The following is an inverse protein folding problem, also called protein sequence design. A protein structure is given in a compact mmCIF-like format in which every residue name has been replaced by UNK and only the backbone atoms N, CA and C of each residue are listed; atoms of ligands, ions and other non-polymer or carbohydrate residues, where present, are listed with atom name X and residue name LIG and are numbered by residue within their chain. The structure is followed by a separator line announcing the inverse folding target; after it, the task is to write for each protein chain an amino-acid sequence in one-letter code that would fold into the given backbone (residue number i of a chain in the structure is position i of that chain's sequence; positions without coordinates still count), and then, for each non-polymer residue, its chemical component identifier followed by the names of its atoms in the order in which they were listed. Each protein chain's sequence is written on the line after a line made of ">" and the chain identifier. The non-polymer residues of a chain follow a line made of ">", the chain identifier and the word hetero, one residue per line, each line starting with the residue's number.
data_IF_537389300145
#
_entry.id   IF_537389300145
#
_cell.length_a   1.000
_cell.length_b   1.000
_cell.length_c   1.000
_cell.angle_alpha   90.00
_cell.angle_beta   90.00
_cell.angle_gamma   90.00
#
_symmetry.space_group_name_H-M   'P 1'
#
loop_
_entity.id
_entity.type
_entity.pdbx_description
1 polymer ?
#
# COMPACT_ATOMS: atom_id res chain seq x y z
N UNK A 1 -26.02 15.10 -36.73
CA UNK A 1 -24.39 15.07 -35.98
C UNK A 1 -24.12 15.74 -35.02
N UNK A 2 -24.31 17.45 -35.33
CA UNK A 2 -23.86 18.24 -34.27
C UNK A 2 -24.35 17.90 -32.64
N UNK A 3 -25.41 17.18 -32.08
CA UNK A 3 -25.48 16.82 -31.20
C UNK A 3 -25.19 15.64 -30.67
N UNK A 4 -24.59 14.88 -31.33
CA UNK A 4 -24.27 14.03 -31.22
C UNK A 4 -22.57 13.50 -30.85
N UNK A 5 -21.98 15.10 -31.77
CA UNK A 5 -20.86 15.40 -30.83
C UNK A 5 -20.58 16.40 -29.87
N UNK A 6 -21.48 16.90 -29.65
CA UNK A 6 -22.25 17.94 -28.27
C UNK A 6 -21.97 16.75 -27.08
N UNK A 7 -23.42 15.60 -27.20
CA UNK A 7 -23.57 14.44 -26.38
C UNK A 7 -21.48 13.57 -25.67
N UNK A 8 -20.74 13.50 -26.87
CA UNK A 8 -19.72 12.67 -26.97
C UNK A 8 -19.20 13.60 -26.07
N UNK A 9 -19.07 15.15 -26.26
CA UNK A 9 -18.01 15.84 -25.50
C UNK A 9 -18.12 16.08 -24.02
N UNK A 10 -19.87 16.01 -23.84
CA UNK A 10 -20.28 16.18 -22.59
C UNK A 10 -20.14 14.99 -21.75
N UNK A 11 -20.18 13.83 -22.71
CA UNK A 11 -19.77 12.53 -21.94
C UNK A 11 -18.13 12.44 -21.30
N UNK A 12 -17.13 12.66 -22.49
CA UNK A 12 -16.00 12.90 -22.04
C UNK A 12 -15.47 13.53 -21.34
N UNK A 13 -16.52 14.80 -20.78
CA UNK A 13 -16.15 15.77 -19.62
C UNK A 13 -16.75 15.38 -18.24
N UNK A 14 -17.88 14.78 -18.32
CA UNK A 14 -18.53 14.21 -17.34
C UNK A 14 -17.79 12.55 -16.57
N UNK A 15 -17.50 11.93 -17.61
CA UNK A 15 -16.43 10.93 -17.37
C UNK A 15 -15.34 11.31 -17.48
N UNK A 16 -14.64 12.83 -16.46
CA UNK A 16 -13.64 12.50 -16.17
C UNK A 16 -12.60 11.29 -15.99
N UNK A 17 -11.94 11.00 -16.32
CA UNK A 17 -11.01 9.61 -16.43
C UNK A 17 -10.64 9.68 -14.75
N UNK A 18 -11.06 9.24 -14.36
CA UNK A 18 -11.13 8.30 -13.27
C UNK A 18 -9.74 8.36 -13.23
N UNK A 19 -8.58 9.46 -12.33
CA UNK A 19 -7.39 9.09 -11.39
C UNK A 19 -7.64 8.93 -10.03
N UNK A 20 -7.33 7.85 -10.06
CA UNK A 20 -7.12 7.37 -8.45
C UNK A 20 -6.51 8.91 -7.68
N UNK A 21 -7.32 8.99 -6.37
CA UNK A 21 -7.41 10.14 -5.74
C UNK A 21 -5.71 9.82 -5.13
N UNK A 22 -4.68 11.11 -4.98
CA UNK A 22 -3.62 10.60 -4.53
C UNK A 22 -3.67 10.66 -3.32
N UNK A 23 -3.00 9.88 -2.54
CA UNK A 23 -2.36 9.40 -1.31
C UNK A 23 -2.40 9.78 -0.02
N UNK A 24 -2.63 11.00 -0.47
CA UNK A 24 -2.14 12.25 0.65
C UNK A 24 -4.18 12.90 0.71
N UNK A 25 -4.84 12.27 -0.05
CA UNK A 25 -6.12 12.90 0.17
C UNK A 25 -6.72 11.66 0.65
N UNK A 26 -6.37 10.39 -0.15
CA UNK A 26 -6.90 9.11 1.08
C UNK A 26 -6.59 9.20 2.82
N UNK A 27 -5.71 9.54 3.23
CA UNK A 27 -4.85 9.60 4.09
C UNK A 27 -5.75 11.02 5.04
N UNK A 28 -5.45 11.78 4.17
CA UNK A 28 -6.83 13.31 5.14
C UNK A 28 -7.80 12.62 5.17
N UNK A 29 -8.62 12.24 4.23
CA UNK A 29 -9.83 11.01 4.70
C UNK A 29 -10.31 10.82 5.98
N UNK A 30 -9.29 9.98 5.80
CA UNK A 30 -8.65 7.90 6.63
C UNK A 30 -8.63 8.94 7.89
N UNK A 31 -7.91 10.07 8.45
CA UNK A 31 -7.71 10.66 9.51
C UNK A 31 -9.50 11.72 10.04
N UNK A 32 -9.81 12.11 9.37
CA UNK A 32 -11.10 13.17 9.44
C UNK A 32 -12.00 11.92 9.86
N UNK A 33 -12.39 10.77 9.54
CA UNK A 33 -12.89 10.05 9.72
C UNK A 33 -12.70 9.11 10.67
N UNK A 34 -11.26 8.95 11.44
CA UNK A 34 -10.63 8.46 12.44
C UNK A 34 -11.94 9.55 13.86
N UNK A 35 -11.53 10.30 13.85
CA UNK A 35 -12.19 10.96 14.83
C UNK A 35 -13.85 10.21 14.86
N UNK A 36 -14.35 9.89 14.17
CA UNK A 36 -16.00 9.51 14.32
C UNK A 36 -16.12 8.25 14.76
N UNK A 37 -15.05 7.08 14.73
CA UNK A 37 -14.80 5.96 15.45
C UNK A 37 -14.26 6.17 17.12
N UNK A 38 -14.72 7.40 17.45
CA UNK A 38 -14.70 7.98 19.12
C UNK A 38 -16.10 7.75 19.24
N UNK A 39 -16.48 6.59 20.19
CA UNK A 39 -17.40 6.15 20.84
C UNK A 39 -18.46 5.59 19.69
N UNK A 40 -17.78 4.74 18.52
CA UNK A 40 -18.19 3.41 17.73
C UNK A 40 -18.50 2.26 18.79
N UNK A 41 -19.31 2.47 19.90
CA UNK A 41 -19.22 1.24 20.45
C UNK A 41 -19.68 0.21 19.70
N UNK A 42 -18.93 -0.98 19.69
CA UNK A 42 -19.56 -2.56 19.29
C UNK A 42 -19.67 -3.28 20.22
N UNK A 43 -21.10 -3.51 20.97
CA UNK A 43 -21.71 -4.59 21.70
C UNK A 43 -21.51 -5.82 21.85
N UNK A 44 -20.68 -6.27 20.43
CA UNK A 44 -20.38 -7.89 20.33
C UNK A 44 -18.89 -8.22 21.02
N UNK A 45 -18.42 -7.03 20.90
CA UNK A 45 -16.78 -6.99 21.06
C UNK A 45 -16.71 -6.15 22.44
N UNK A 46 -17.64 -6.07 22.89
CA UNK A 46 -17.29 -5.63 24.28
C UNK A 46 -16.68 -6.33 25.67
N UNK A 47 -15.50 -6.05 26.32
CA UNK A 47 -15.52 -6.47 27.69
C UNK A 47 -16.69 -5.91 28.49
N UNK A 48 -16.82 -6.60 29.67
CA UNK A 48 -18.20 -6.10 30.38
C UNK A 48 -17.27 -6.39 31.87
N UNK A 49 -17.08 -5.11 32.60
CA UNK A 49 -17.16 -5.48 34.08
C UNK A 49 -17.95 -4.51 35.04
N UNK A 50 -17.86 -3.99 36.34
CA UNK A 50 -18.23 -3.67 37.40
C UNK A 50 -17.25 -2.42 38.01
N UNK A 51 -18.03 -1.45 38.57
CA UNK A 51 -17.44 -0.64 39.58
C UNK A 51 -18.18 -0.89 40.93
N UNK A 52 -17.52 -1.44 41.92
CA UNK A 52 -17.46 -1.34 42.99
C UNK A 52 -17.87 0.09 43.72
N UNK A 53 -19.27 0.43 44.28
CA UNK A 53 -19.03 1.23 45.05
C UNK A 53 -19.34 1.26 46.73
N UNK A 54 -18.54 1.54 47.76
CA UNK A 54 -18.81 1.31 49.01
C UNK A 54 -20.00 1.18 49.38
N UNK A 55 -20.38 2.43 49.39
CA UNK A 55 -22.07 2.58 50.34
C UNK A 55 -22.93 2.10 49.27
N UNK A 56 -22.79 2.07 47.95
CA UNK A 56 -24.10 1.46 47.11
C UNK A 56 -24.27 -0.38 46.96
N UNK A 57 -24.80 -0.55 47.44
CA UNK A 57 -25.17 -2.26 47.66
C UNK A 57 -25.27 -2.73 45.73
N UNK A 58 -25.18 -2.17 45.06
CA UNK A 58 -24.93 -2.79 43.44
C UNK A 58 -23.77 -1.98 43.09
N UNK A 59 -23.02 -2.97 42.13
CA UNK A 59 -21.82 -2.27 40.99
C UNK A 59 -22.43 -1.96 39.98
N UNK A 60 -21.87 -0.81 39.87
CA UNK A 60 -22.23 0.10 38.46
C UNK A 60 -21.80 -1.21 37.03
N UNK A 61 -22.56 -1.21 36.40
CA UNK A 61 -22.19 -2.10 35.63
C UNK A 61 -21.27 -1.03 34.55
N UNK A 62 -20.14 -1.81 33.71
CA UNK A 62 -19.10 -1.09 33.03
C UNK A 62 -19.29 -2.04 31.94
N UNK A 63 -19.38 -1.29 30.80
CA UNK A 63 -19.07 -2.06 29.10
C UNK A 63 -18.14 -1.08 28.14
N UNK A 64 -16.71 -1.36 28.01
CA UNK A 64 -15.93 -0.64 26.67
C UNK A 64 -15.78 -2.09 25.37
N UNK A 65 -15.55 -1.67 24.33
CA UNK A 65 -14.37 -1.91 22.88
C UNK A 65 -13.49 -1.09 23.04
N UNK A 66 -12.74 -1.77 22.37
CA UNK A 66 -11.15 -1.31 21.73
C UNK A 66 -10.61 -1.95 20.58
N UNK A 67 -10.62 -1.36 19.39
CA UNK A 67 -9.46 -2.63 18.09
C UNK A 67 -9.09 -1.55 17.48
N UNK A 68 -8.32 -2.07 16.60
CA UNK A 68 -7.54 -1.41 15.58
C UNK A 68 -8.99 -1.75 14.32
N UNK A 69 -9.08 -0.65 13.63
CA UNK A 69 -9.99 -0.15 12.60
C UNK A 69 -8.81 0.15 11.35
N UNK A 70 -7.98 -0.19 11.32
CA UNK A 70 -6.95 0.08 10.04
C UNK A 70 -5.92 0.77 10.42
N UNK A 71 -4.74 1.04 9.28
CA UNK A 71 -4.25 2.02 8.82
C UNK A 71 -4.21 3.01 7.74
N UNK A 72 -3.88 4.07 7.70
CA UNK A 72 -4.85 5.50 7.04
C UNK A 72 -4.26 5.06 5.60
N UNK A 73 -3.03 4.12 5.65
CA UNK A 73 -2.37 4.76 4.22
C UNK A 73 -2.73 3.07 3.09
N UNK A 74 -3.62 2.17 3.75
CA UNK A 74 -3.88 0.89 3.23
C UNK A 74 -4.40 0.88 1.96
N UNK A 75 -3.97 0.17 0.93
CA UNK A 75 -4.97 -0.19 -0.22
C UNK A 75 -4.24 -1.40 -0.48
N UNK A 76 -5.41 -2.43 -0.38
CA UNK A 76 -5.92 -3.26 -1.20
C UNK A 76 -5.01 -4.13 0.10
N UNK A 77 -5.01 -3.62 1.24
CA UNK A 77 -4.43 -4.28 2.47
C UNK A 77 -3.26 -4.23 2.97
N UNK A 78 -2.47 -3.74 1.93
CA UNK A 78 -0.80 -3.62 1.59
C UNK A 78 -0.90 -1.70 2.42
N UNK A 79 0.38 -1.50 3.16
CA UNK A 79 1.06 -0.20 3.33
C UNK A 79 2.26 -0.08 3.04
N UNK A 80 2.41 1.36 2.56
CA UNK A 80 4.06 1.48 2.55
C UNK A 80 4.29 2.83 3.53
N UNK A 81 5.73 3.02 3.20
CA UNK A 81 6.97 3.71 3.66
C UNK A 81 5.90 5.02 3.22
N UNK A 82 5.73 6.03 4.21
CA UNK A 82 5.17 7.88 3.97
C UNK A 82 5.22 9.00 4.56
N UNK A 83 4.91 9.79 4.60
CA UNK A 83 4.36 10.98 5.72
C UNK A 83 3.05 10.74 5.74
N UNK A 84 2.31 10.36 7.21
CA UNK A 84 1.23 10.44 7.45
C UNK A 84 0.47 9.30 7.78
N UNK A 85 1.18 7.85 7.61
CA UNK A 85 0.96 6.51 8.09
C UNK A 85 0.54 6.46 9.39
N UNK A 86 -0.63 6.19 9.90
CA UNK A 86 -1.10 6.09 11.34
C UNK A 86 -1.82 4.57 11.32
N UNK A 87 -2.08 4.01 12.56
CA UNK A 87 -3.32 3.12 12.97
C UNK A 87 -4.21 3.88 13.63
N UNK A 88 -5.41 3.80 12.86
CA UNK A 88 -6.83 4.13 13.67
C UNK A 88 -7.11 3.10 14.52
N UNK A 89 -7.38 3.52 15.94
CA UNK A 89 -8.24 2.93 16.71
C UNK A 89 -9.55 3.22 16.86
N UNK A 90 -10.47 2.56 16.55
CA UNK A 90 -12.40 2.28 17.12
C UNK A 90 -12.25 2.21 18.46
N UNK A 91 -12.81 3.37 19.61
CA UNK A 91 -13.24 2.78 20.67
C UNK A 91 -14.45 3.05 21.40
N UNK A 92 -15.18 2.41 21.98
CA UNK A 92 -16.58 3.26 22.53
C UNK A 92 -16.42 2.39 23.88
N UNK A 93 -17.22 3.06 25.23
CA UNK A 93 -17.78 2.49 26.23
C UNK A 93 -18.95 3.18 26.31
N UNK A 94 -19.25 2.17 27.46
CA UNK A 94 -20.55 2.38 28.60
C UNK A 94 -20.46 2.09 29.87
N UNK A 95 -20.96 2.96 30.86
CA UNK A 95 -21.76 3.05 31.92
C UNK A 95 -22.60 3.02 32.50
N UNK A 96 -23.20 2.19 33.22
CA UNK A 96 -24.05 2.45 33.98
C UNK A 96 -24.31 3.39 35.44
N UNK A 97 -24.69 3.77 35.94
CA UNK A 97 -25.35 5.07 36.34
C UNK A 97 -26.50 4.28 37.81
N UNK A 98 -26.37 4.75 38.75
CA UNK A 98 -27.50 4.40 40.27
C UNK A 98 -28.79 5.38 39.41
N UNK A 99 -29.54 4.25 39.63
CA UNK A 99 -31.06 5.07 38.99
C UNK A 99 -31.83 4.91 40.58
N UNK A 100 -32.75 6.26 40.94
CA UNK A 100 -33.66 6.61 41.38
C UNK A 100 -34.25 5.09 42.49
N UNK A 101 -34.42 4.91 43.50
CA UNK A 101 -35.38 3.87 43.93
C UNK A 101 -36.37 3.45 43.56
N UNK A 102 -37.32 4.24 43.12
CA UNK A 102 -38.39 4.75 42.33
C UNK A 102 -38.79 4.88 41.17
N UNK A 103 -37.63 5.30 40.24
CA UNK A 103 -38.22 5.51 38.64
C UNK A 103 -36.83 5.40 38.02
N UNK A 104 -37.29 5.89 36.63
CA UNK A 104 -35.94 5.82 35.76
C UNK A 104 -35.09 7.17 35.41
N UNK A 105 -34.98 8.09 36.15
CA UNK A 105 -34.20 9.17 36.35
C UNK A 105 -33.12 9.03 37.02
N UNK A 106 -32.08 9.63 36.76
CA UNK A 106 -30.41 9.36 37.28
C UNK A 106 -30.33 11.22 38.41
N UNK A 107 -29.42 10.26 39.30
CA UNK A 107 -29.58 11.21 40.61
C UNK A 107 -28.37 12.35 40.25
N UNK A 108 -28.39 13.35 39.39
CA UNK A 108 -27.51 14.03 38.64
C UNK A 108 -27.63 15.69 38.78
N UNK A 109 -26.74 15.84 39.55
CA UNK A 109 -26.81 17.14 40.31
C UNK A 109 -27.06 18.30 39.21
N UNK A 110 -26.79 18.25 37.49
CA UNK A 110 -27.06 19.28 36.97
C UNK A 110 -28.54 19.02 36.19
N UNK A 111 -29.21 17.96 36.70
CA UNK A 111 -30.80 18.06 36.12
C UNK A 111 -31.51 18.66 37.66
N UNK A 112 -30.99 18.76 38.68
CA UNK A 112 -31.75 18.74 39.88
C UNK A 112 -31.66 20.45 39.96
N UNK A 113 -30.84 21.39 39.56
CA UNK A 113 -29.87 22.63 39.61
C UNK A 113 -29.66 23.31 41.20
N UNK A 114 -30.29 22.71 41.81
CA UNK A 114 -29.94 22.89 43.44
C UNK A 114 -29.87 20.98 44.42
N UNK A 115 -29.03 21.08 44.93
CA UNK A 115 -29.18 19.96 46.05
C UNK A 115 -30.56 19.86 46.96
N UNK A 116 -31.40 19.22 46.08
CA UNK A 116 -32.95 18.80 46.67
C UNK A 116 -33.28 17.59 46.86
N UNK A 117 -33.45 17.78 48.64
CA UNK A 117 -32.97 16.57 49.32
C UNK A 117 -34.35 15.15 48.52
N UNK A 118 -33.87 14.99 47.51
CA UNK A 118 -35.12 14.20 47.41
C UNK A 118 -34.66 12.53 47.65
N UNK A 119 -35.79 11.89 48.53
CA UNK A 119 -35.60 11.29 48.94
C UNK A 119 -35.25 9.46 48.31
N UNK A 120 -35.48 9.77 47.14
CA UNK A 120 -34.98 8.74 45.63
C UNK A 120 -34.10 8.89 45.16
N UNK A 121 -33.05 9.72 45.65
CA UNK A 121 -31.58 9.55 45.63
C UNK A 121 -30.46 9.33 47.11
N UNK A 122 -31.79 8.79 47.90
CA UNK A 122 -30.66 8.34 48.98
C UNK A 122 -30.69 7.09 49.01
N UNK A 123 -29.69 6.66 48.22
CA UNK A 123 -29.35 4.92 48.16
C UNK A 123 -29.00 4.14 49.50
N UNK A 124 -28.30 5.16 50.39
CA UNK A 124 -28.28 3.81 51.42
C UNK A 124 -29.06 3.88 52.37
N UNK A 125 -30.46 4.70 52.46
CA UNK A 125 -31.59 4.53 53.38
C UNK A 125 -30.80 5.59 54.54
N UNK A 126 -29.59 6.71 54.44
CA UNK A 126 -29.18 7.16 55.54
C UNK A 126 -30.29 8.35 56.11
N UNK A 127 -30.38 8.71 55.51
CA UNK A 127 -32.00 10.18 55.26
C UNK A 127 -30.69 10.95 54.49
N UNK A 128 -29.53 10.91 53.51
CA UNK A 128 -28.79 12.10 53.41
C UNK A 128 -29.06 11.48 51.25
N UNK A 129 -29.60 12.35 50.74
CA UNK A 129 -29.13 12.37 49.05
C UNK A 129 -28.13 12.17 48.61
N UNK A 130 -27.77 11.93 48.19
CA UNK A 130 -26.17 11.44 47.24
C UNK A 130 -26.48 11.68 45.76
N UNK A 131 -25.54 12.03 45.60
CA UNK A 131 -25.33 13.06 43.74
C UNK A 131 -24.17 12.34 42.67
N UNK A 132 -24.66 11.80 41.82
CA UNK A 132 -23.43 11.49 40.70
C UNK A 132 -23.22 12.99 40.45
N UNK A 133 -21.43 13.20 40.06
CA UNK A 133 -21.24 14.43 40.17
C UNK A 133 -20.27 14.05 38.52
N UNK A 134 -19.71 13.12 38.11
CA UNK A 134 -19.13 12.83 37.00
C UNK A 134 -19.44 11.01 36.45
N UNK A 135 -19.91 10.88 36.01
CA UNK A 135 -19.42 9.38 34.70
C UNK A 135 -18.62 9.41 33.90
N UNK A 136 -17.41 9.38 33.79
CA UNK A 136 -16.68 9.83 32.35
C UNK A 136 -16.04 8.42 31.99
N UNK A 137 -15.08 8.37 31.50
CA UNK A 137 -14.32 7.16 30.17
C UNK A 137 -12.96 7.70 29.89
N UNK A 138 -12.40 7.56 30.62
CA UNK A 138 -10.65 7.82 29.99
C UNK A 138 -10.16 6.98 29.01
N UNK A 139 -9.98 7.14 28.05
CA UNK A 139 -8.94 6.13 27.14
C UNK A 139 -7.35 6.59 27.40
N UNK A 140 -6.39 5.17 27.32
CA UNK A 140 -4.88 5.44 26.86
C UNK A 140 -5.10 4.52 25.58
N UNK A 141 -4.09 4.94 25.04
CA UNK A 141 -3.60 4.02 23.39
C UNK A 141 -2.48 4.23 23.09
N UNK A 142 -1.41 2.65 23.70
CA UNK A 142 -0.18 2.66 22.95
C UNK A 142 -0.63 1.49 22.22
N UNK A 143 0.60 2.08 21.01
CA UNK A 143 0.68 0.94 19.89
C UNK A 143 2.26 0.81 20.13
N UNK A 144 2.43 -0.81 19.84
CA UNK A 144 3.36 -1.19 19.38
C UNK A 144 3.49 -1.80 17.95
N UNK A 145 4.94 -0.91 17.16
CA UNK A 145 4.94 -1.43 15.92
C UNK A 145 6.34 -2.38 15.78
N UNK A 146 5.90 -3.55 14.98
CA UNK A 146 7.10 -4.56 14.82
C UNK A 146 7.35 -4.87 12.93
N UNK A 147 9.00 -4.60 12.91
CA UNK A 147 9.07 -4.47 11.47
C UNK A 147 10.62 -4.74 11.36
N UNK A 148 10.87 -5.59 10.23
CA UNK A 148 12.38 -6.02 10.28
C UNK A 148 13.24 -6.23 11.68
N UNK A 149 12.88 -6.59 12.72
CA UNK A 149 13.49 -6.75 13.90
C UNK A 149 13.46 -5.75 15.00
N UNK A 150 13.09 -4.46 14.28
CA UNK A 150 12.88 -3.08 14.75
C UNK A 150 11.46 -3.28 15.55
N UNK A 151 11.47 -3.01 17.30
CA UNK A 151 10.28 -2.56 18.07
C UNK A 151 10.28 -1.25 18.33
N UNK A 152 8.86 -0.82 18.29
CA UNK A 152 8.96 0.75 18.40
C UNK A 152 7.36 0.78 19.04
N UNK A 153 7.32 1.56 20.28
CA UNK A 153 6.60 1.86 20.94
C UNK A 153 5.75 3.66 20.47
N UNK A 154 4.32 3.80 20.40
CA UNK A 154 4.18 5.13 19.96
C UNK A 154 2.65 5.20 21.08
N UNK A 155 2.50 6.54 21.56
CA UNK A 155 1.29 6.45 21.90
C UNK A 155 0.09 7.26 21.10
N UNK A 156 -0.88 7.60 21.84
CA UNK A 156 -1.88 8.20 20.92
C UNK A 156 -1.53 9.78 21.88
N UNK A 157 -2.24 11.05 21.64
CA UNK A 157 -1.42 11.97 22.15
C UNK A 157 -2.47 12.55 23.21
N UNK A 158 -2.31 12.85 24.48
CA UNK A 158 -3.29 12.70 25.35
C UNK A 158 -3.05 13.77 26.31
N UNK A 159 -4.18 14.35 27.12
CA UNK A 159 -4.43 15.28 28.20
C UNK A 159 -4.25 14.59 29.53
N UNK A 160 -4.17 14.79 30.38
CA UNK A 160 -4.58 15.10 32.05
C UNK A 160 -5.63 15.85 32.23
N UNK A 161 -6.53 14.76 32.54
CA UNK A 161 -7.86 15.52 33.17
C UNK A 161 -8.02 15.31 34.57
N UNK A 162 -8.54 16.20 35.18
CA UNK A 162 -8.49 16.34 36.95
C UNK A 162 -10.08 15.84 37.08
N UNK A 163 -10.56 14.38 38.37
CA UNK A 163 -11.68 14.72 38.62
C UNK A 163 -11.88 14.95 40.55
N UNK A 164 -12.01 15.63 40.87
CA UNK A 164 -12.09 15.77 42.45
C UNK A 164 -10.40 15.30 43.13
N UNK A 165 -9.33 16.04 42.13
CA UNK A 165 -8.18 15.89 42.62
C UNK A 165 -7.14 15.30 42.14
N UNK A 166 -7.71 13.98 41.63
CA UNK A 166 -7.50 12.84 40.80
C UNK A 166 -7.21 12.68 39.72
N UNK A 167 -6.17 12.34 38.76
CA UNK A 167 -5.25 13.23 37.93
C UNK A 167 -6.24 11.49 36.62
N UNK A 168 -6.84 11.45 35.43
CA UNK A 168 -6.53 10.83 34.77
C UNK A 168 -6.36 10.98 33.14
N UNK A 169 -5.43 9.82 33.00
CA UNK A 169 -4.83 10.61 31.05
C UNK A 169 -6.02 10.16 29.94
N UNK A 170 -6.68 10.91 29.19
CA UNK A 170 -7.30 10.72 28.00
C UNK A 170 -6.51 11.08 26.81
N UNK A 171 -6.62 10.01 25.92
CA UNK A 171 -6.61 10.04 24.60
C UNK A 171 -7.39 11.27 23.48
N UNK A 172 -6.94 12.32 23.38
CA UNK A 172 -7.62 13.59 22.15
C UNK A 172 -7.17 13.01 20.75
N UNK A 173 -7.11 11.76 20.47
CA UNK A 173 -7.24 11.04 19.24
C UNK A 173 -6.91 9.94 19.06
N UNK A 174 -7.63 9.38 18.03
CA UNK A 174 -8.09 7.68 18.05
C UNK A 174 -7.02 7.35 17.18
N UNK A 175 -5.77 8.19 16.62
CA UNK A 175 -5.00 7.91 15.37
C UNK A 175 -3.58 7.95 16.18
N UNK A 176 -2.63 6.81 16.03
CA UNK A 176 -1.44 6.65 16.39
C UNK A 176 -0.04 6.93 15.19
N UNK A 177 0.29 7.58 15.34
CA UNK A 177 1.40 7.74 14.12
C UNK A 177 2.62 6.65 14.18
N UNK A 178 3.06 6.21 12.91
CA UNK A 178 4.15 5.21 12.95
C UNK A 178 5.22 5.56 13.52
N UNK A 179 5.85 5.58 14.18
CA UNK A 179 7.82 5.85 15.05
C UNK A 179 8.55 6.33 13.88
N UNK A 180 8.72 7.68 13.76
CA UNK A 180 9.97 8.05 13.12
C UNK A 180 11.21 7.28 13.23
N UNK A 181 11.60 6.77 11.77
CA UNK A 181 12.58 5.74 11.54
C UNK A 181 11.82 4.06 11.27
N UNK A 182 11.35 3.80 11.97
CA UNK A 182 9.89 2.50 11.18
C UNK A 182 9.70 3.35 9.81
N UNK A 183 9.30 4.15 9.65
CA UNK A 183 8.80 4.65 8.30
C UNK A 183 10.45 4.26 6.93
N UNK A 184 11.15 4.87 7.54
CA UNK A 184 12.91 4.48 6.61
C UNK A 184 13.22 2.98 6.40
N UNK A 185 12.87 2.01 7.41
CA UNK A 185 12.66 0.79 7.10
C UNK A 185 11.80 0.16 6.33
N UNK A 186 10.69 0.04 6.10
CA UNK A 186 9.72 0.19 5.83
C UNK A 186 9.97 0.66 4.00
N UNK A 187 10.64 1.72 4.15
CA UNK A 187 10.79 2.44 2.62
C UNK A 187 11.71 1.13 1.42
N UNK A 188 12.55 0.45 2.30
CA UNK A 188 13.89 -0.30 1.92
C UNK A 188 12.93 -2.12 1.64
N UNK A 189 11.38 -2.55 2.40
CA UNK A 189 11.47 -3.30 2.22
C UNK A 189 11.26 -3.78 0.45
N UNK A 190 11.20 -5.15 1.01
CA UNK A 190 11.10 -5.70 -0.66
C UNK A 190 9.61 -6.03 -1.01
N UNK A 191 8.76 -5.88 -0.10
CA UNK A 191 7.27 -6.23 -0.29
C UNK A 191 6.63 -7.34 0.16
N UNK A 192 7.77 -8.35 0.53
CA UNK A 192 7.38 -9.72 1.65
C UNK A 192 8.23 -9.40 3.07
N UNK A 193 7.95 -8.60 3.65
CA UNK A 193 8.06 -8.29 4.98
C UNK A 193 6.43 -7.64 5.51
N UNK A 194 6.41 -7.73 6.49
CA UNK A 194 4.96 -7.43 7.70
C UNK A 194 5.27 -6.80 8.56
N UNK A 195 4.20 -5.54 8.72
CA UNK A 195 4.50 -5.12 9.82
C UNK A 195 3.22 -5.64 10.77
N UNK A 196 3.70 -5.49 11.79
CA UNK A 196 2.32 -5.90 12.71
C UNK A 196 2.62 -4.71 13.63
N UNK A 197 1.64 -4.70 14.23
CA UNK A 197 0.73 -3.92 14.61
C UNK A 197 0.12 -4.25 16.30
N UNK A 198 0.40 -3.79 17.45
CA UNK A 198 -0.25 -4.63 18.82
C UNK A 198 -0.35 -3.08 19.41
N UNK A 199 -1.85 -3.21 19.71
CA UNK A 199 -2.83 -2.56 20.26
C UNK A 199 -2.81 -2.70 21.78
N UNK A 200 -2.21 -2.18 22.57
CA UNK A 200 -2.35 -2.21 24.28
C UNK A 200 -3.20 -0.79 24.55
N UNK A 201 -4.46 -0.89 24.80
CA UNK A 201 -5.22 -0.18 25.01
C UNK A 201 -5.66 -0.26 26.22
N UNK A 202 -6.23 1.17 27.42
CA UNK A 202 -7.10 0.57 28.51
C UNK A 202 -7.77 1.65 28.33
N UNK A 203 -9.43 1.54 28.90
CA UNK A 203 -10.43 2.44 29.42
C UNK A 203 -10.59 2.52 30.71
N UNK A 204 -10.41 3.85 31.41
CA UNK A 204 -10.66 4.04 32.40
C UNK A 204 -11.82 4.71 32.68
N UNK A 205 -12.88 4.14 33.62
CA UNK A 205 -14.12 4.36 34.01
C UNK A 205 -13.44 4.70 35.36
N UNK A 206 -14.40 6.41 35.02
CA UNK A 206 -14.21 6.86 36.45
C UNK A 206 -15.91 7.52 36.90
N UNK A 207 -16.44 7.15 37.83
CA UNK A 207 -17.30 7.84 38.32
C UNK A 207 -17.20 8.71 39.88
N UNK A 208 -17.68 10.02 39.54
CA UNK A 208 -17.23 10.93 40.79
C UNK A 208 -18.47 10.91 41.44
N UNK A 209 -18.57 11.33 42.71
CA UNK A 209 -19.68 10.80 43.56
C UNK A 209 -19.94 11.97 44.63
N UNK A 210 -20.67 12.69 45.52
CA UNK A 210 -20.65 13.22 46.17
C UNK A 210 -21.75 12.46 47.59
N UNK A 211 -21.18 11.75 47.76
CA UNK A 211 -21.65 10.64 49.14
C UNK A 211 -21.90 11.85 49.97
N UNK A 212 -23.43 11.96 50.65
CA UNK A 212 -23.60 12.77 51.59
C UNK A 212 -24.26 12.24 52.74
N UNK A 213 -23.11 12.63 53.70
CA UNK A 213 -23.43 11.15 55.34
C UNK A 213 -24.23 12.33 56.30
N UNK A 214 -25.03 11.72 57.35
CA UNK A 214 -25.22 12.35 58.22
C UNK A 214 -24.54 13.01 59.51
N UNK A 215 -24.97 14.44 59.70
CA UNK A 215 -23.61 15.32 60.51
C UNK A 215 -25.06 15.89 61.58
N UNK A 216 -25.78 15.20 62.20
CA UNK A 216 -26.38 16.30 63.49
C UNK A 216 -27.84 15.90 62.35
N UNK A 217 -28.70 17.46 62.52
CA UNK A 217 -29.86 17.71 61.46
C UNK A 217 -29.45 18.22 60.00
N UNK A 218 -28.37 18.26 59.19
CA UNK A 218 -28.01 18.70 58.69
C UNK A 218 -26.95 17.63 57.49
N UNK A 219 -27.35 17.36 56.02
CA UNK A 219 -25.85 16.52 55.73
C UNK A 219 -24.46 17.14 55.28
N UNK A 220 -23.28 16.41 55.34
CA UNK A 220 -22.06 17.17 54.57
C UNK A 220 -21.92 16.18 53.71
N UNK A 221 -21.27 16.77 52.77
CA UNK A 221 -20.26 16.06 51.63
C UNK A 221 -19.28 15.88 51.89
N UNK A 222 -19.40 14.14 51.21
CA UNK A 222 -17.72 13.64 51.22
C UNK A 222 -17.79 12.77 49.73
N UNK A 223 -16.85 14.20 48.85
CA UNK A 223 -16.58 13.90 47.42
C UNK A 223 -15.90 12.31 47.53
N UNK A 224 -16.25 11.50 46.73
CA UNK A 224 -15.64 10.21 46.12
C UNK A 224 -15.16 9.80 44.94
N UNK A 225 -14.04 9.67 44.01
CA UNK A 225 -13.69 8.98 43.14
C UNK A 225 -13.61 7.43 43.39
N UNK A 226 -14.41 6.60 42.96
CA UNK A 226 -13.79 5.28 41.97
C UNK A 226 -13.99 5.25 40.84
N UNK A 227 -12.79 4.32 40.33
CA UNK A 227 -12.75 3.85 38.92
C UNK A 227 -11.92 2.66 38.73
N UNK A 228 -12.38 2.13 37.73
CA UNK A 228 -12.11 0.97 37.31
C UNK A 228 -11.33 0.32 35.65
N UNK A 229 -10.40 0.32 35.33
CA UNK A 229 -9.46 0.37 34.20
C UNK A 229 -10.08 -1.46 33.71
N UNK A 230 -10.31 -1.10 32.14
CA UNK A 230 -10.18 -2.56 31.19
C UNK A 230 -8.97 -2.55 29.98
N UNK A 231 -8.32 -3.75 30.03
CA UNK A 231 -7.54 -3.54 29.49
C UNK A 231 -7.04 -4.45 28.22
N UNK A 232 -7.11 -3.89 27.03
CA UNK A 232 -7.18 -4.14 25.69
C UNK A 232 -6.03 -4.49 24.94
N UNK A 233 -6.32 -5.75 24.36
CA UNK A 233 -5.12 -6.31 23.20
C UNK A 233 -5.44 -6.70 21.85
N UNK A 234 -4.91 -6.37 21.25
CA UNK A 234 -5.16 -6.76 19.64
C UNK A 234 -4.11 -6.50 19.00
N UNK A 235 -3.81 -7.56 17.79
CA UNK A 235 -3.06 -7.61 17.00
C UNK A 235 -3.25 -7.31 15.40
N UNK A 236 -2.67 -6.76 14.56
CA UNK A 236 -2.83 -6.94 13.09
C UNK A 236 -1.91 -6.97 12.27
N UNK A 237 -1.67 -7.46 11.42
CA UNK A 237 -0.36 -7.27 9.96
C UNK A 237 -0.85 -7.37 8.78
N UNK A 238 -0.12 -5.95 8.45
CA UNK A 238 -0.15 -5.52 7.19
C UNK A 238 0.91 -5.96 6.49
N UNK A 239 1.27 -6.07 4.78
CA UNK A 239 2.19 -6.05 4.02
C UNK A 239 2.77 -5.05 3.62
N UNK A 240 4.08 -4.83 3.92
CA UNK A 240 5.18 -3.63 3.67
C UNK A 240 5.26 -3.42 2.20
N UNK A 241 4.82 -2.49 1.41
CA UNK A 241 5.50 -2.57 0.07
C UNK A 241 6.70 -1.10 0.38
N UNK A 242 7.49 -1.30 -0.32
CA UNK A 242 8.70 -0.44 -0.13
C UNK A 242 8.42 0.22 -0.89
N UNK A 243 9.49 1.46 -1.45
CA UNK A 243 9.34 2.48 -2.09
C UNK A 243 10.22 1.55 -3.51
N UNK A 244 8.47 2.33 -4.53
CA UNK A 244 9.64 1.78 -5.83
C UNK A 244 10.83 1.72 -6.61
N UNK A 245 12.16 0.82 -5.95
CA UNK A 245 13.05 0.99 -6.66
C UNK A 245 13.45 0.01 -7.84
N UNK A 246 13.24 0.09 -8.61
CA UNK A 246 13.43 -0.24 -10.16
C UNK A 246 14.86 -0.68 -10.37
N UNK A 247 15.29 -1.94 -10.71
CA UNK A 247 16.70 -2.02 -11.57
C UNK A 247 16.51 -3.02 -12.84
N UNK A 248 16.73 -2.05 -13.83
CA UNK A 248 16.14 -2.26 -15.31
C UNK A 248 17.37 -3.24 -15.89
N UNK A 249 17.37 -4.65 -16.31
CA UNK A 249 18.37 -5.04 -16.69
C UNK A 249 18.23 -4.55 -18.63
N UNK A 250 20.03 -3.91 -18.48
CA UNK A 250 19.77 -3.41 -20.40
C UNK A 250 19.64 -4.16 -20.74
N UNK A 251 18.87 -3.76 -21.66
CA UNK A 251 18.74 -4.70 -23.52
C UNK A 251 17.83 -3.69 -24.08
N UNK A 252 18.47 -3.34 -25.37
CA UNK A 252 19.76 -3.12 -25.98
C UNK A 252 20.90 -2.77 -26.39
N UNK A 253 21.88 -3.67 -26.02
CA UNK A 253 23.56 -3.08 -26.49
C UNK A 253 23.61 -1.95 -27.48
N UNK A 254 22.72 -2.04 -28.44
CA UNK A 254 22.62 -1.18 -29.39
C UNK A 254 21.96 -0.02 -29.53
N UNK A 255 22.27 0.92 -29.80
CA UNK A 255 21.88 2.66 -30.53
C UNK A 255 21.12 2.35 -31.96
N UNK A 256 21.92 1.65 -32.64
CA UNK A 256 21.16 1.47 -33.85
C UNK A 256 20.68 -0.33 -33.96
N UNK A 257 19.15 -0.05 -34.31
CA UNK A 257 18.09 -1.38 -34.87
C UNK A 257 17.49 -1.51 -36.72
N UNK A 258 17.35 -2.37 -37.25
CA UNK A 258 17.10 -2.40 -38.19
C UNK A 258 15.68 -2.26 -38.61
N UNK A 259 15.25 -1.52 -39.34
CA UNK A 259 13.75 -1.11 -39.54
C UNK A 259 13.02 -2.16 -39.46
N UNK A 260 12.99 -3.31 -40.07
CA UNK A 260 11.93 -4.93 -39.74
C UNK A 260 12.01 -5.43 -38.59
N UNK A 261 13.41 -5.25 -37.77
CA UNK A 261 13.55 -6.36 -36.43
C UNK A 261 13.78 -4.95 -35.35
N UNK A 262 12.89 -4.08 -35.33
CA UNK A 262 13.28 -3.27 -34.20
C UNK A 262 12.51 -3.75 -32.76
N UNK A 263 13.09 -4.45 -31.89
CA UNK A 263 12.58 -4.92 -30.59
C UNK A 263 13.74 -4.79 -29.36
N UNK A 264 12.70 -4.54 -28.11
CA UNK A 264 12.99 -4.17 -27.22
C UNK A 264 12.51 -5.44 -25.94
N UNK A 265 13.60 -6.30 -25.49
CA UNK A 265 13.20 -6.90 -24.53
C UNK A 265 14.20 -6.40 -23.07
N UNK A 266 13.04 -5.91 -21.87
CA UNK A 266 13.74 -5.77 -20.74
C UNK A 266 13.10 -6.22 -19.68
N UNK A 267 14.16 -7.13 -18.69
CA UNK A 267 13.73 -7.42 -17.33
C UNK A 267 14.18 -6.30 -16.11
N UNK A 268 13.10 -6.45 -15.81
CA UNK A 268 12.83 -5.15 -14.51
C UNK A 268 12.52 -6.22 -12.91
N UNK A 269 13.64 -5.86 -12.15
CA UNK A 269 13.51 -6.25 -11.21
C UNK A 269 13.17 -5.13 -10.28
N UNK A 270 11.95 -5.02 -9.00
CA UNK A 270 10.92 -4.61 -8.57
C UNK A 270 11.01 -4.44 -7.06
N UNK A 271 11.31 -3.60 -6.34
CA UNK A 271 11.41 -3.78 -4.47
C UNK A 271 9.40 -3.86 -4.55
N UNK A 272 8.90 -3.41 -5.24
CA UNK A 272 7.18 -3.11 -4.99
C UNK A 272 6.61 -3.88 -5.95
N UNK A 273 4.79 -3.86 -6.00
CA UNK A 273 4.06 -4.48 -6.99
C UNK A 273 4.55 -3.30 -8.51
N UNK A 274 4.11 -3.33 -9.38
CA UNK A 274 4.12 -2.67 -10.68
C UNK A 274 2.57 -2.80 -10.83
N UNK A 275 2.08 -1.68 -10.93
CA UNK A 275 0.59 -1.21 -10.58
C UNK A 275 0.43 -1.10 -12.20
N UNK A 276 1.18 -0.14 -13.00
CA UNK A 276 1.11 0.51 -14.40
C UNK A 276 2.49 0.39 -14.77
N UNK A 277 2.34 0.06 -16.31
CA UNK A 277 3.35 0.66 -17.16
C UNK A 277 3.39 0.90 -18.35
N UNK A 278 3.67 1.59 -19.34
CA UNK A 278 3.69 2.15 -20.20
C UNK A 278 4.76 2.50 -21.21
N UNK A 279 4.84 1.73 -23.05
CA UNK A 279 6.02 2.22 -23.84
C UNK A 279 5.12 3.51 -24.19
N UNK A 280 6.17 4.59 -24.36
CA UNK A 280 5.97 5.81 -24.98
C UNK A 280 7.20 5.97 -26.17
N UNK A 281 6.58 6.26 -27.69
CA UNK A 281 7.61 6.46 -28.78
C UNK A 281 7.29 7.72 -29.00
N UNK A 282 8.16 8.90 -29.04
CA UNK A 282 8.02 10.47 -29.06
C UNK A 282 7.06 10.81 -28.54
N UNK A 283 6.87 10.70 -27.16
CA UNK A 283 5.97 10.97 -26.58
C UNK A 283 4.56 10.17 -26.61
N UNK A 284 4.35 9.40 -27.36
CA UNK A 284 2.95 9.23 -27.69
C UNK A 284 3.11 7.25 -27.21
N UNK A 285 2.13 6.88 -26.34
CA UNK A 285 1.91 5.55 -26.34
C UNK A 285 1.74 4.64 -27.68
N UNK A 286 2.74 3.98 -27.73
CA UNK A 286 3.00 3.18 -28.85
C UNK A 286 2.43 1.98 -28.63
N UNK A 287 1.40 1.43 -27.92
CA UNK A 287 0.99 0.10 -27.39
C UNK A 287 1.14 -0.70 -26.30
N UNK A 288 0.25 -1.94 -25.88
CA UNK A 288 -0.03 -2.75 -25.11
C UNK A 288 1.01 -3.53 -24.83
N UNK A 289 1.93 -3.58 -23.61
CA UNK A 289 2.79 -4.51 -23.60
C UNK A 289 1.70 -5.34 -22.76
N UNK A 290 2.83 -7.01 -22.08
CA UNK A 290 2.12 -7.90 -21.44
C UNK A 290 3.22 -8.10 -20.50
N UNK A 291 2.77 -8.10 -19.36
CA UNK A 291 3.17 -7.97 -17.92
C UNK A 291 4.11 -9.46 -18.12
N UNK A 292 4.57 -10.30 -17.75
CA UNK A 292 4.66 -11.44 -17.25
C UNK A 292 5.28 -11.19 -15.62
N UNK A 293 4.62 -12.00 -14.97
CA UNK A 293 5.17 -11.93 -13.56
C UNK A 293 5.90 -13.43 -13.31
N UNK A 294 6.70 -13.76 -12.53
CA UNK A 294 7.74 -14.86 -12.87
C UNK A 294 7.20 -15.69 -11.30
N UNK A 295 6.99 -16.87 -11.21
CA UNK A 295 6.76 -17.93 -10.44
C UNK A 295 7.80 -18.80 -10.22
N UNK A 296 8.41 -19.55 -9.10
CA UNK A 296 9.03 -21.10 -8.84
C UNK A 296 8.11 -21.69 -8.51
N UNK A 297 7.83 -22.50 -9.32
CA UNK A 297 7.58 -24.14 -8.86
C UNK A 297 8.55 -24.84 -8.96
N UNK A 298 8.39 -26.27 -8.44
CA UNK A 298 8.71 -27.47 -8.18
C UNK A 298 8.31 -28.19 -8.97
N UNK A 299 9.19 -29.07 -10.19
CA UNK A 299 8.62 -30.25 -10.61
C UNK A 299 8.85 -31.53 -10.62
N UNK A 300 7.98 -32.42 -10.78
CA UNK A 300 7.88 -33.76 -10.93
C UNK A 300 9.09 -34.45 -9.90
N UNK A 301 10.73 -33.82 -10.24
CA UNK A 301 11.85 -34.45 -10.09
C UNK A 301 11.94 -33.13 -8.99
N UNK A 302 11.90 -32.94 -8.31
CA UNK A 302 12.04 -31.68 -7.06
C UNK A 302 13.35 -30.58 -7.67
N UNK A 303 13.08 -30.11 -8.83
CA UNK A 303 13.85 -29.05 -9.83
C UNK A 303 13.22 -28.10 -9.36
N UNK A 304 13.61 -26.46 -8.83
CA UNK A 304 12.81 -25.16 -9.23
C UNK A 304 12.75 -24.99 -10.81
N UNK A 305 11.81 -25.25 -10.98
CA UNK A 305 11.57 -24.23 -12.74
C UNK A 305 10.95 -22.60 -12.60
N UNK A 306 11.18 -21.65 -13.43
CA UNK A 306 10.82 -20.57 -13.18
C UNK A 306 9.60 -20.62 -14.38
N UNK A 307 8.23 -20.21 -14.05
CA UNK A 307 6.77 -20.22 -14.66
C UNK A 307 7.01 -18.70 -15.10
N UNK A 308 6.75 -18.18 -16.16
CA UNK A 308 6.40 -16.90 -16.79
C UNK A 308 4.84 -17.01 -16.46
N UNK A 309 4.08 -16.46 -16.09
CA UNK A 309 2.67 -16.01 -16.21
C UNK A 309 2.40 -14.85 -16.85
N UNK A 310 1.58 -14.49 -17.63
CA UNK A 310 0.82 -12.97 -18.16
C UNK A 310 -0.08 -12.22 -17.11
N UNK A 311 -0.04 -11.63 -16.88
CA UNK A 311 -0.39 -10.33 -16.31
C UNK A 311 -1.91 -9.58 -16.80
N UNK A 312 -3.28 -10.68 -16.61
CA UNK A 312 -4.13 -10.30 -16.70
C UNK A 312 -4.95 -9.31 -15.81
N UNK A 313 -4.72 -8.00 -16.04
CA UNK A 313 -5.61 -7.10 -14.76
C UNK A 313 -6.99 -8.10 -14.51
N UNK A 314 -7.13 -7.63 -13.20
CA UNK A 314 -8.30 -8.38 -12.31
C UNK A 314 -7.82 -9.38 -11.88
N UNK A 315 -6.91 -9.52 -10.52
CA UNK A 315 -6.56 -10.89 -9.46
C UNK A 315 -5.96 -11.04 -8.99
N UNK A 316 -5.52 -10.82 -7.72
CA UNK A 316 -4.27 -10.93 -6.68
C UNK A 316 -3.82 -12.50 -7.03
N UNK A 317 -2.33 -12.29 -7.28
CA UNK A 317 -1.45 -13.56 -7.26
C UNK A 317 0.01 -12.82 -6.47
N UNK A 318 -0.16 -13.94 -4.69
CA UNK A 318 0.71 -14.41 -3.83
C UNK A 318 1.18 -15.24 -4.30
N UNK A 319 2.70 -15.26 -4.99
CA UNK A 319 3.37 -16.55 -5.14
C UNK A 319 4.63 -15.79 -4.19
N UNK A 320 4.98 -16.60 -3.22
CA UNK A 320 6.41 -16.15 -2.20
C UNK A 320 7.29 -16.67 -3.08
N UNK A 321 8.28 -15.58 -3.84
CA UNK A 321 9.52 -15.92 -4.51
C UNK A 321 10.72 -16.25 -3.93
N UNK A 322 10.75 -17.56 -2.89
CA UNK A 322 11.73 -17.88 -2.12
C UNK A 322 12.85 -18.10 -2.65
N UNK A 323 13.00 -17.11 -3.29
CA UNK A 323 14.72 -17.11 -3.89
C UNK A 323 15.54 -16.03 -3.14
N UNK A 324 16.22 -16.23 -2.25
CA UNK A 324 17.40 -15.49 -1.98
C UNK A 324 18.10 -14.60 -2.76
N UNK A 325 17.50 -13.31 -2.66
CA UNK A 325 17.84 -12.34 -3.27
C UNK A 325 19.16 -12.11 -4.06
N UNK A 326 20.20 -12.33 -4.54
CA UNK A 326 21.25 -12.37 -4.61
C UNK A 326 21.83 -10.65 -5.41
N UNK A 327 22.49 -10.12 -4.46
CA UNK A 327 22.87 -8.74 -4.76
C UNK A 327 23.81 -8.83 -6.09
N UNK A 328 23.01 -8.21 -7.09
CA UNK A 328 23.58 -7.23 -7.75
C UNK A 328 24.29 -6.18 -7.58
N UNK A 329 25.34 -6.11 -8.26
CA UNK A 329 26.36 -5.17 -7.36
C UNK A 329 26.14 -3.64 -7.87
N UNK A 330 24.96 -3.34 -8.33
CA UNK A 330 24.47 -1.97 -9.08
C UNK A 330 23.51 -1.36 -7.66
N UNK A 331 23.00 -2.16 -6.42
CA UNK A 331 22.31 -1.76 -6.29
C UNK A 331 22.12 -2.17 -4.51
N UNK A 332 22.39 -1.47 -3.12
CA UNK A 332 22.15 -2.05 -2.20
C UNK A 332 20.56 -2.76 -1.67
N UNK A 333 19.97 -2.98 -2.45
CA UNK A 333 18.30 -3.46 -2.28
C UNK A 333 18.13 -4.13 -2.76
N UNK A 334 16.61 -5.01 -1.73
CA UNK A 334 16.40 -6.32 -2.02
C UNK A 334 14.96 -6.06 -2.88
N UNK A 335 15.34 -6.63 -3.96
CA UNK A 335 13.83 -7.08 -5.08
C UNK A 335 13.33 -8.49 -4.77
N UNK A 336 12.34 -8.30 -4.91
CA UNK A 336 11.13 -9.53 -4.55
C UNK A 336 10.26 -9.96 -6.02
N UNK A 337 10.22 -8.44 -6.55
CA UNK A 337 9.10 -8.50 -8.06
C UNK A 337 10.46 -9.26 -9.19
N UNK A 338 10.08 -9.62 -10.23
CA UNK A 338 10.75 -9.79 -11.33
C UNK A 338 9.44 -10.08 -12.84
N UNK A 339 9.97 -8.78 -13.62
CA UNK A 339 8.74 -8.52 -14.84
C UNK A 339 9.67 -8.50 -16.36
N UNK A 340 9.14 -8.69 -17.30
CA UNK A 340 9.41 -8.85 -18.54
C UNK A 340 8.43 -8.05 -18.91
N UNK A 341 9.51 -7.13 -20.14
CA UNK A 341 8.53 -6.08 -20.76
C UNK A 341 9.27 -6.80 -22.03
N UNK A 342 8.27 -6.65 -23.53
CA UNK A 342 8.73 -7.26 -24.47
C UNK A 342 7.54 -6.50 -25.81
N UNK A 343 8.77 -5.56 -26.27
CA UNK A 343 7.76 -4.19 -27.16
C UNK A 343 8.53 -4.41 -28.82
N UNK A 344 8.01 -4.31 -29.71
CA UNK A 344 8.02 -4.38 -31.13
C UNK A 344 7.64 -3.35 -32.05
N UNK A 345 8.99 -2.67 -32.84
CA UNK A 345 7.85 -1.72 -33.45
C UNK A 345 8.41 -1.65 -34.78
N UNK A 346 7.94 -0.91 -36.22
CA UNK A 346 8.18 -0.92 -37.16
C UNK A 346 8.34 0.51 -37.35
N UNK A 347 9.15 0.98 -37.72
CA UNK A 347 9.29 2.58 -37.88
C UNK A 347 11.12 2.70 -38.15
N UNK A 348 11.39 4.37 -38.79
CA UNK A 348 12.02 4.61 -39.27
C UNK A 348 13.21 5.85 -38.92
N UNK A 349 14.26 5.83 -38.34
CA UNK A 349 14.91 6.99 -38.12
C UNK A 349 15.10 7.17 -36.63
N UNK A 350 15.80 8.38 -36.01
CA UNK A 350 15.85 8.37 -35.05
C UNK A 350 14.34 8.33 -34.09
N UNK A 351 14.06 7.59 -33.09
CA UNK A 351 13.32 7.63 -31.78
C UNK A 351 13.74 7.70 -30.64
N UNK A 352 12.55 8.49 -30.02
CA UNK A 352 13.08 8.15 -28.67
C UNK A 352 11.61 7.19 -27.63
N UNK A 353 12.38 6.40 -27.09
CA UNK A 353 11.44 5.27 -26.49
C UNK A 353 11.60 5.48 -24.56
N UNK A 354 10.42 5.97 -24.17
CA UNK A 354 10.35 5.16 -23.18
C UNK A 354 9.63 4.49 -22.38
N UNK A 355 10.26 3.32 -21.31
CA UNK A 355 9.78 2.88 -20.35
C UNK A 355 8.85 3.62 -19.17
N UNK A 356 7.55 3.90 -19.09
CA UNK A 356 7.52 4.65 -17.66
C UNK A 356 6.81 3.40 -17.49
N UNK A 357 6.80 3.35 -15.71
CA UNK A 357 6.42 2.37 -14.67
C UNK A 357 6.08 2.77 -13.55
N UNK A 358 4.68 2.86 -12.99
CA UNK A 358 4.15 3.45 -11.73
C UNK A 358 3.80 1.95 -10.71
N UNK A 359 4.41 2.42 -9.24
CA UNK A 359 4.00 1.39 -8.45
C UNK A 359 2.58 1.35 -7.78
N UNK A 360 2.06 0.62 -7.10
CA UNK A 360 0.60 0.87 -6.75
C UNK A 360 0.26 1.82 -5.76
N UNK A 361 1.15 2.59 -5.15
CA UNK A 361 1.25 3.96 -4.55
C UNK A 361 2.16 5.27 -4.92
N UNK A 362 1.70 4.82 -7.20
CA UNK A 362 1.66 6.40 -7.43
C UNK A 362 2.88 6.60 -7.03
N UNK A 363 4.39 5.57 -6.82
CA UNK A 363 5.56 6.37 -7.15
C UNK A 363 5.77 5.32 -8.54
N UNK A 364 6.41 6.58 -9.62
CA UNK A 364 6.92 6.20 -10.97
C UNK A 364 8.44 6.05 -10.96
N UNK A 365 8.62 5.68 -12.29
CA UNK A 365 10.31 5.34 -12.72
C UNK A 365 10.52 5.59 -14.22
N UNK A 366 10.97 6.43 -14.49
CA UNK A 366 11.10 6.38 -16.23
C UNK A 366 12.74 5.97 -16.48
N UNK A 367 12.24 5.08 -17.65
CA UNK A 367 13.55 5.01 -18.55
C UNK A 367 13.45 5.46 -19.87
N UNK A 368 14.28 6.56 -20.98
CA UNK A 368 14.46 6.75 -21.67
C UNK A 368 15.61 6.75 -22.36
N UNK A 369 15.36 6.40 -23.67
CA UNK A 369 16.67 5.87 -24.77
C UNK A 369 16.43 6.11 -25.63
N UNK A 370 17.20 6.96 -26.75
CA UNK A 370 17.19 7.00 -28.06
C UNK A 370 18.07 6.34 -29.42
N UNK A 371 17.10 5.44 -29.71
CA UNK A 371 17.15 4.62 -31.02
C UNK A 371 17.10 4.98 -31.93
N UNK A 372 18.06 4.40 -33.36
CA UNK A 372 18.01 5.07 -34.49
C UNK A 372 17.67 3.77 -35.15
N UNK A 373 16.62 3.63 -35.90
CA UNK A 373 16.13 2.71 -36.94
C UNK A 373 16.54 2.94 -38.21
N UNK A 374 17.54 1.75 -38.67
CA UNK A 374 17.69 1.72 -40.20
C UNK A 374 17.51 0.70 -40.78
N UNK A 375 17.23 1.00 -42.54
CA UNK A 375 17.13 0.34 -43.70
C UNK A 375 18.34 0.14 -44.26
N UNK A 376 18.25 -1.47 -45.04
CA UNK A 376 19.55 -1.48 -45.75
C UNK A 376 19.51 -0.72 -47.16
N UNK A 377 20.84 -0.09 -47.58
CA UNK A 377 21.08 0.19 -49.05
C UNK A 377 21.24 -1.33 -49.76
N UNK A 378 20.66 -0.88 -51.39
CA UNK A 378 21.05 -1.74 -52.03
C UNK A 378 21.96 -1.70 -52.93
N UNK A 379 22.05 -0.41 -53.44
CA UNK A 379 23.31 0.50 -53.92
C UNK A 379 23.83 1.53 -53.85
N UNK A 380 23.86 1.55 -52.45
CA UNK A 380 24.57 3.11 -52.40
C UNK A 380 23.36 4.67 -52.99
N UNK A 381 22.23 4.31 -53.90
CA UNK A 381 21.25 5.44 -54.40
C UNK A 381 20.10 4.75 -54.05
N UNK A 382 19.79 3.45 -54.03
CA UNK A 382 18.49 2.68 -52.73
C UNK A 382 18.14 2.15 -51.86
N UNK A 383 17.20 1.90 -51.36
CA UNK A 383 17.23 1.24 -49.73
C UNK A 383 16.39 -0.33 -50.42
N UNK A 384 16.77 -1.09 -49.35
CA UNK A 384 16.03 -2.62 -49.54
C UNK A 384 14.38 -2.80 -50.09
N UNK A 385 13.61 -1.38 -49.44
CA UNK A 385 12.52 -1.06 -49.90
C UNK A 385 11.99 -0.08 -51.44
N UNK A 386 13.12 0.13 -51.55
CA UNK A 386 13.09 0.93 -52.94
C UNK A 386 13.04 2.58 -53.08
N UNK A 387 13.27 2.70 -51.58
CA UNK A 387 12.93 4.43 -51.42
C UNK A 387 14.77 4.79 -51.95
N UNK A 388 14.78 6.17 -52.30
CA UNK A 388 15.69 6.88 -52.34
C UNK A 388 17.06 7.15 -51.19
N UNK A 389 18.07 6.53 -51.09
CA UNK A 389 19.34 6.50 -49.80
C UNK A 389 19.17 7.75 -49.55
N UNK A 390 19.24 7.75 -47.81
CA UNK A 390 19.13 8.83 -46.98
C UNK A 390 19.73 8.32 -45.71
N UNK A 391 20.79 8.89 -45.59
CA UNK A 391 22.22 8.35 -44.23
C UNK A 391 21.28 8.77 -43.13
N UNK A 392 20.27 9.37 -42.57
CA UNK A 392 19.28 9.48 -41.45
C UNK A 392 18.60 8.17 -41.43
N UNK A 393 18.26 7.60 -42.27
CA UNK A 393 17.05 6.56 -42.06
C UNK A 393 17.86 5.35 -43.27
N UNK A 394 18.39 4.88 -43.67
CA UNK A 394 19.69 3.85 -44.43
C UNK A 394 21.48 3.52 -43.76
N UNK A 395 21.17 2.61 -44.09
CA UNK A 395 22.88 2.45 -43.71
C UNK A 395 23.32 1.42 -45.08
N UNK A 396 24.62 1.87 -45.09
CA UNK A 396 25.22 1.25 -46.56
C UNK A 396 25.44 -0.20 -46.14
N UNK A 397 24.82 -1.45 -46.89
CA UNK A 397 25.03 -2.70 -47.20
C UNK A 397 26.55 -2.68 -47.14
N UNK A 398 27.44 -3.94 -46.45
CA UNK A 398 28.89 -4.59 -47.07
C UNK A 398 28.35 -4.46 -48.75
N UNK A 399 29.32 -3.72 -49.24
CA UNK A 399 29.61 -3.83 -50.76
C UNK A 399 30.08 -5.31 -50.78
N UNK A 400 29.43 -6.11 -51.44
CA UNK A 400 30.30 -7.36 -51.95
C UNK A 400 30.73 -6.74 -53.13
N UNK A 401 31.91 -6.73 -53.18
CA UNK A 401 32.22 -6.31 -54.49
C UNK A 401 32.13 -7.49 -55.87
N UNK A 402 31.83 -7.09 -57.01
CA UNK A 402 31.33 -7.62 -58.13
C UNK A 402 32.89 -8.71 -58.73
N UNK A 403 33.93 -8.66 -57.80
CA UNK A 403 34.73 -9.05 -57.91
C UNK A 403 34.64 -10.40 -57.76
N UNK A 404 33.92 -9.88 -55.86
CA UNK A 404 34.26 -11.17 -55.16
C UNK A 404 32.98 -12.62 -55.72
N UNK A 405 31.95 -11.86 -56.16
CA UNK A 405 31.03 -12.86 -56.78
C UNK A 405 30.96 -13.30 -58.02
N UNK A 406 32.27 -12.96 -58.48
CA UNK A 406 32.69 -13.64 -60.34
C UNK A 406 34.23 -14.63 -59.46
N UNK A 407 34.88 -14.29 -58.43
CA UNK A 407 35.78 -15.35 -57.83
C UNK A 407 34.70 -16.62 -57.46
N UNK A 408 33.31 -16.26 -56.98
CA UNK A 408 32.96 -17.31 -56.45
C UNK A 408 32.37 -18.80 -57.65
N UNK A 409 31.77 -17.81 -58.93
CA UNK A 409 30.99 -18.19 -60.17
C UNK A 409 32.10 -19.23 -60.51
N UNK A 410 33.56 -18.78 -60.44
CA UNK A 410 34.94 -18.84 -61.36
C UNK A 410 34.94 -20.40 -60.61
N UNK A 411 35.08 -20.03 -59.14
CA UNK A 411 35.17 -21.35 -57.80
C UNK A 411 34.58 -22.44 -58.53
N UNK A 412 33.05 -22.33 -58.32
CA UNK A 412 32.35 -23.13 -59.03
C UNK A 412 32.29 -23.99 -60.16
N UNK A 413 32.97 -22.85 -61.16
CA UNK A 413 32.78 -23.85 -62.62
C UNK A 413 33.98 -24.31 -62.72
N UNK A 414 34.93 -24.13 -61.91
CA UNK A 414 36.29 -24.91 -61.85
C UNK A 414 36.31 -26.20 -61.39
N UNK A 415 35.81 -25.94 -59.98
CA UNK A 415 34.74 -27.43 -59.40
C UNK A 415 34.23 -28.40 -59.95
N UNK A 416 33.11 -27.69 -61.09
CA UNK A 416 32.87 -28.37 -61.91
C UNK A 416 33.18 -28.95 -62.74
N UNK A 417 33.74 -28.84 -63.75
CA UNK A 417 35.06 -29.19 -64.67
C UNK A 417 35.94 -30.24 -63.80
N UNK A 418 36.09 -30.19 -62.64
CA UNK A 418 37.49 -31.29 -61.87
C UNK A 418 36.02 -32.37 -61.61
N UNK A 419 35.47 -32.07 -61.27
CA UNK A 419 34.24 -33.33 -61.34
C UNK A 419 34.12 -33.89 -62.24
N UNK A 420 33.91 -33.39 -63.75
CA UNK A 420 34.08 -33.81 -65.18
C UNK A 420 34.78 -34.73 -65.36
N UNK A 421 36.04 -34.39 -65.26
CA UNK A 421 37.60 -34.61 -65.50
C UNK A 421 37.44 -35.82 -64.62
N UNK A 422 37.40 -36.19 -63.48
CA UNK A 422 37.34 -36.77 -62.67
C UNK A 422 36.30 -37.91 -63.02
N UNK A 423 35.02 -37.93 -63.59
CA UNK A 423 34.03 -38.59 -63.92
C UNK A 423 34.71 -39.43 -65.55
N UNK A 424 35.11 -38.24 -66.25
CA UNK A 424 35.76 -39.07 -67.19
C UNK A 424 36.95 -39.83 -67.20
N UNK A 425 37.82 -39.60 -66.23
CA UNK A 425 39.16 -40.46 -66.06
C UNK A 425 38.34 -42.02 -65.27
N UNK A 426 37.26 -41.74 -64.85
CA UNK A 426 36.41 -42.94 -63.83
C UNK A 426 36.06 -43.93 -65.58
N UNK A 427 35.85 -43.27 -66.60
CA UNK A 427 34.92 -43.96 -67.48
C UNK A 427 36.14 -44.68 -68.05
N UNK A 428 37.21 -44.39 -68.20
CA UNK A 428 38.49 -44.90 -68.76
C UNK A 428 39.09 -45.81 -68.79
N UNK A 429 39.06 -46.04 -67.32
CA UNK A 429 39.69 -46.91 -66.21
C UNK A 429 38.22 -48.25 -66.09
#
# INVERSE_FOLDING_TARGET
>A
MKRLLLLLVFVSLAFSIYDDPPLSAVNAQNRLRATELSDSFNEEEAQVGSIPIDWYERSLAINASMKIAGMTLLIDNATSAGQGAGVIVEKGGRMGHPAQRSGVGICDKAFFGHYGDSSECDFDGDGCAEYEYSGDIFYDIDIIFVFGGMNETASAREESVGVFGQLFDNALANTVSVPDGMDKAMENSSGMENLTVILNGTATFVYGVDDRVPAGMSCISRYGVVSQSMHFTENATYPVEGKNKLLFTTAPLLNEQWFRNNRFDNIVLSQSRIYEAGIYRNGELAGNFTLYSFNITTNEFGLSEIVSIPMNDSGNFIGVVNVTPVQLQESSNAHAFLYKFSYGYEGMGRNELTLAVKDFFGGGQNITQNITSRQLSYDSNRTETGSAYDAATARTSASFSIGSLRLIEIGLGMLGVLIMLLLIYQIKR
#
